data_IF_336122957631
#
_entry.id   IF_336122957631
#
_cell.length_a   1.000
_cell.length_b   1.000
_cell.length_c   1.000
_cell.angle_alpha   90.00
_cell.angle_beta   90.00
_cell.angle_gamma   90.00
#
_symmetry.space_group_name_H-M   'P 1'
#
loop_
_entity.id
_entity.type
_entity.pdbx_description
1 polymer ?
#
# COMPACT_ATOMS: atom_id res chain seq x y z
N UNK A 1 -3.15 -11.71 14.18
CA UNK A 1 -2.62 -11.51 12.55
C UNK A 1 -3.31 -9.93 11.89
N UNK A 2 -2.11 -9.78 11.52
CA UNK A 2 -2.53 -8.33 10.93
C UNK A 2 -3.94 -8.26 9.69
N UNK A 3 -4.48 -7.09 9.65
CA UNK A 3 -5.56 -6.61 9.20
C UNK A 3 -5.47 -6.07 8.27
N UNK A 4 -5.97 -5.67 7.33
CA UNK A 4 -6.14 -5.13 5.87
C UNK A 4 -5.74 -3.69 5.95
N UNK A 5 -6.12 -3.20 7.41
CA UNK A 5 -5.79 -1.55 7.73
C UNK A 5 -4.36 -1.23 7.69
N UNK A 6 -4.00 -2.55 9.11
CA UNK A 6 -2.72 -2.96 9.99
C UNK A 6 -1.54 -2.38 8.33
N UNK A 7 -1.53 -3.45 7.85
CA UNK A 7 -1.14 -4.02 5.98
C UNK A 7 -1.15 -1.94 5.30
N UNK A 8 -1.67 -1.76 5.09
CA UNK A 8 -2.27 -0.36 4.79
C UNK A 8 -1.33 0.68 4.99
N UNK A 9 -1.76 0.76 6.59
CA UNK A 9 -0.86 1.52 7.62
C UNK A 9 0.56 1.67 8.01
N UNK A 10 1.24 0.21 7.95
CA UNK A 10 2.54 -0.12 7.97
C UNK A 10 2.90 0.36 6.38
N UNK A 11 2.31 0.00 5.30
CA UNK A 11 2.82 0.31 3.90
C UNK A 11 2.77 2.14 3.27
N UNK A 12 2.27 2.74 3.89
CA UNK A 12 2.38 4.13 4.30
C UNK A 12 3.50 5.12 4.86
N UNK A 13 3.36 4.45 6.28
CA UNK A 13 4.69 4.27 7.34
C UNK A 13 6.07 3.97 6.01
N UNK A 14 6.43 2.64 5.61
CA UNK A 14 7.63 2.35 5.43
C UNK A 14 8.20 3.11 3.74
N UNK A 15 6.85 3.70 3.40
CA UNK A 15 6.97 4.69 1.84
C UNK A 15 7.10 6.37 2.93
N UNK A 16 6.73 6.67 3.46
CA UNK A 16 7.12 7.97 3.86
C UNK A 16 8.78 7.63 4.44
N UNK A 17 8.72 7.03 5.04
CA UNK A 17 10.44 6.57 5.38
C UNK A 17 11.28 6.02 4.22
N UNK A 18 10.90 5.56 3.52
CA UNK A 18 11.64 5.71 1.95
C UNK A 18 11.60 6.88 1.04
N UNK A 19 10.73 8.11 1.20
CA UNK A 19 10.65 9.84 0.39
C UNK A 19 11.61 10.36 0.87
N UNK A 20 11.89 10.36 2.81
CA UNK A 20 12.74 10.80 2.97
C UNK A 20 13.68 10.97 3.36
N UNK A 21 14.51 9.52 2.61
CA UNK A 21 15.67 8.90 2.52
C UNK A 21 16.30 9.32 1.18
N UNK A 22 15.42 8.88 0.04
CA UNK A 22 15.51 8.97 -1.62
C UNK A 22 14.47 9.96 -1.95
N UNK A 23 15.52 11.26 -2.09
CA UNK A 23 15.07 12.38 -2.92
C UNK A 23 14.52 12.10 -4.30
N UNK A 24 15.16 11.48 -5.30
CA UNK A 24 14.84 11.74 -6.07
C UNK A 24 13.99 11.16 -7.02
N UNK A 25 12.73 10.16 -6.22
CA UNK A 25 11.82 9.66 -6.68
C UNK A 25 10.43 10.51 -6.08
N UNK A 26 10.27 11.26 -5.12
CA UNK A 26 9.38 11.79 -3.76
C UNK A 26 8.38 11.90 -4.54
N UNK A 27 8.25 12.85 -5.77
CA UNK A 27 7.06 13.26 -6.67
C UNK A 27 6.22 11.76 -6.59
N UNK A 28 6.34 11.19 -7.05
CA UNK A 28 6.07 9.74 -7.38
C UNK A 28 5.50 8.95 -6.37
N UNK A 29 6.89 8.94 -4.81
CA UNK A 29 6.37 8.77 -3.74
C UNK A 29 4.96 9.14 -3.24
N UNK A 30 5.10 10.66 -3.34
CA UNK A 30 4.15 11.44 -3.09
C UNK A 30 2.31 11.12 -3.26
N UNK A 31 2.21 11.06 -4.84
CA UNK A 31 1.31 10.42 -5.59
C UNK A 31 1.10 9.61 -5.04
N UNK A 32 1.50 8.57 -4.59
CA UNK A 32 1.43 7.32 -4.00
C UNK A 32 0.66 6.68 -2.69
N UNK A 33 1.40 7.66 -1.91
CA UNK A 33 1.15 8.00 -0.16
C UNK A 33 -0.69 8.62 -0.38
N UNK A 34 -0.60 9.87 -1.51
CA UNK A 34 -2.05 10.40 -1.59
C UNK A 34 -2.82 9.46 -1.87
N UNK A 35 -2.56 8.47 -2.71
CA UNK A 35 -3.81 7.41 -3.27
C UNK A 35 -4.07 6.43 -1.97
N UNK A 36 -2.99 5.87 -1.11
CA UNK A 36 -3.07 5.23 -0.13
C UNK A 36 -3.97 5.62 0.78
N UNK A 37 -3.60 7.05 0.97
CA UNK A 37 -4.31 7.71 2.59
C UNK A 37 -5.59 7.79 1.90
N UNK A 38 -5.89 8.11 0.20
CA UNK A 38 -7.54 8.00 0.00
C UNK A 38 -8.20 6.90 0.48
N UNK A 39 -7.64 5.42 -0.01
CA UNK A 39 -7.78 4.45 -0.04
C UNK A 39 -8.12 3.76 2.04
N UNK A 40 -7.05 4.69 2.49
CA UNK A 40 -7.25 4.07 3.83
C UNK A 40 -8.66 4.65 4.59
N UNK A 41 -9.05 6.09 4.21
CA UNK A 41 -9.91 6.92 4.71
C UNK A 41 -11.09 6.32 3.88
N UNK A 42 -11.51 5.65 2.53
CA UNK A 42 -12.76 4.46 2.12
C UNK A 42 -12.49 3.26 2.66
N UNK A 43 -11.29 2.37 2.81
CA UNK A 43 -11.40 1.67 3.64
C UNK A 43 -12.02 1.86 4.86
N UNK A 44 -11.72 2.37 6.02
CA UNK A 44 -12.30 2.69 7.42
C UNK A 44 -13.71 3.04 7.35
N UNK A 45 -14.56 3.31 6.22
CA UNK A 45 -15.63 3.41 6.23
C UNK A 45 -16.35 1.99 5.29
N UNK A 46 -15.80 0.91 4.79
CA UNK A 46 -16.59 -0.25 4.58
C UNK A 46 -16.11 -1.15 5.50
N UNK A 47 -17.16 -1.62 5.74
CA UNK A 47 -17.24 -2.97 6.16
C UNK A 47 -16.85 -4.15 5.23
N UNK A 48 -15.88 -4.46 5.47
CA UNK A 48 -15.38 -5.53 4.78
C UNK A 48 -15.36 -7.42 4.87
N UNK A 49 -15.56 -8.08 4.14
CA UNK A 49 -15.36 -9.39 4.32
C UNK A 49 -13.56 -9.88 4.53
N UNK A 50 -13.08 -10.55 5.48
CA UNK A 50 -11.85 -10.88 5.46
C UNK A 50 -11.61 -12.27 4.45
N UNK A 51 -13.03 -13.14 4.36
CA UNK A 51 -12.96 -14.24 3.43
C UNK A 51 -13.39 -14.00 1.95
N UNK A 52 -13.51 -12.81 1.87
CA UNK A 52 -13.84 -12.55 0.31
C UNK A 52 -12.26 -12.30 -0.36
N UNK A 53 -12.31 -13.05 -1.72
CA UNK A 53 -10.92 -12.75 -2.60
C UNK A 53 -10.31 -11.76 -2.81
N UNK A 54 -11.52 -10.59 -3.04
CA UNK A 54 -10.64 -9.38 -3.15
C UNK A 54 -9.92 -8.80 -2.05
N UNK A 55 -10.50 -9.07 -0.51
CA UNK A 55 -9.59 -8.83 0.72
C UNK A 55 -8.57 -9.74 0.96
N UNK A 56 -8.52 -10.67 0.68
CA UNK A 56 -7.07 -12.02 0.51
C UNK A 56 -5.78 -11.24 0.02
N UNK A 57 -6.35 -10.59 -1.50
CA UNK A 57 -5.28 -10.47 -2.69
C UNK A 57 -5.31 -9.13 -2.25
N UNK A 58 -6.01 -8.05 -1.59
CA UNK A 58 -4.97 -7.08 -1.68
C UNK A 58 -4.31 -7.08 0.00
N UNK A 59 -4.70 -7.84 1.12
CA UNK A 59 -3.92 -7.95 2.37
C UNK A 59 -2.63 -8.34 2.00
N UNK A 60 -2.64 -9.00 0.67
CA UNK A 60 -1.22 -9.57 0.41
C UNK A 60 -0.41 -8.81 0.06
N UNK A 61 -0.93 -8.42 -1.56
CA UNK A 61 -0.24 -6.95 -1.91
C UNK A 61 0.20 -5.93 -1.13
N UNK A 62 -0.42 -5.50 -0.06
CA UNK A 62 -0.16 -4.60 1.16
C UNK A 62 0.95 -4.72 1.97
N UNK A 63 0.71 -6.13 1.88
CA UNK A 63 1.83 -6.84 2.99
C UNK A 63 3.82 -6.62 2.41
N UNK A 64 3.83 -7.67 1.09
CA UNK A 64 4.12 -7.20 -0.09
C UNK A 64 4.55 -6.07 -0.23
N UNK A 65 4.09 -4.91 -0.57
CA UNK A 65 4.60 -3.56 -1.09
C UNK A 65 4.96 -2.89 0.36
N UNK A 66 4.55 -3.39 1.72
CA UNK A 66 5.10 -2.78 3.24
C UNK A 66 7.26 -3.40 3.21
N UNK A 67 6.47 -4.91 3.10
CA UNK A 67 8.22 -5.23 2.71
C UNK A 67 9.00 -4.60 1.84
N UNK A 68 9.00 -4.39 0.57
CA UNK A 68 9.64 -4.28 0.01
C UNK A 68 10.00 -2.15 -0.10
N UNK A 69 9.03 -1.69 0.35
CA UNK A 69 9.21 -0.32 0.83
C UNK A 69 10.38 -0.48 2.47
N UNK A 70 10.01 -1.35 3.02
CA UNK A 70 11.33 -1.61 4.06
C UNK A 70 12.37 -1.71 3.48
N UNK A 71 12.51 -2.70 2.90
CA UNK A 71 13.79 -3.21 2.16
C UNK A 71 14.53 -1.59 1.40
N UNK A 72 13.47 -1.59 0.96
CA UNK A 72 14.25 0.06 0.48
C UNK A 72 14.50 1.23 0.63
N UNK A 73 13.64 1.13 2.34
CA UNK A 73 14.40 2.47 3.13
C UNK A 73 15.74 1.68 3.49
N UNK A 74 16.44 0.73 3.59
CA UNK A 74 17.15 0.12 4.55
C UNK A 74 18.66 0.11 2.92
N UNK A 75 18.03 -0.11 1.94
CA UNK A 75 18.89 -0.08 0.47
C UNK A 75 18.00 0.81 -0.61
N UNK A 76 18.42 2.00 -0.77
CA UNK A 76 17.83 2.62 -1.84
C UNK A 76 17.78 2.05 -3.17
N UNK A 77 18.59 0.97 -3.46
CA UNK A 77 18.74 0.62 -4.79
C UNK A 77 17.49 -0.40 -5.20
N UNK A 78 16.48 -0.84 -3.84
CA UNK A 78 15.15 -1.95 -4.33
C UNK A 78 14.09 -1.16 -4.09
N UNK A 79 14.34 0.56 -4.65
CA UNK A 79 13.13 1.43 -5.10
C UNK A 79 12.47 0.60 -5.80
N UNK A 80 13.52 0.30 -7.23
CA UNK A 80 12.83 -0.45 -8.01
C UNK A 80 11.64 -0.88 -8.32
N UNK A 81 11.64 -1.92 -6.99
CA UNK A 81 10.60 -3.29 -6.98
C UNK A 81 9.62 -2.81 -5.94
N UNK A 82 10.24 -1.82 -5.16
CA UNK A 82 8.91 -1.12 -3.85
C UNK A 82 8.30 -0.18 -4.36
N UNK A 83 8.45 0.31 -5.63
CA UNK A 83 7.41 1.09 -6.62
C UNK A 83 6.33 0.75 -6.84
N UNK A 84 6.23 -0.65 -7.55
CA UNK A 84 5.61 -1.19 -8.72
C UNK A 84 4.58 -1.93 -7.61
N UNK A 85 6.02 -2.11 -6.38
CA UNK A 85 4.86 -3.55 -5.91
C UNK A 85 3.70 -2.28 -5.11
N UNK A 86 4.06 -0.96 -4.41
CA UNK A 86 3.15 -0.52 -3.69
C UNK A 86 1.72 -0.05 -5.02
N UNK A 87 2.41 -0.13 -6.44
CA UNK A 87 1.64 0.59 -7.07
C UNK A 87 0.29 -0.72 -7.81
N UNK A 88 0.72 -2.66 -7.22
CA UNK A 88 0.22 -3.28 -7.93
C UNK A 88 -1.05 -3.16 -6.48
N UNK A 89 -0.36 -3.25 -4.83
CA UNK A 89 -1.15 -3.11 -3.97
C UNK A 89 -2.36 -1.93 -4.17
N UNK A 90 -1.78 -0.97 -4.02
CA UNK A 90 -3.41 0.44 -4.49
C UNK A 90 -4.43 0.12 -5.77
N UNK A 91 -3.36 -1.00 -6.62
CA UNK A 91 -4.71 -1.73 -8.11
C UNK A 91 -5.64 -2.50 -7.75
N UNK A 92 -4.80 -3.53 -6.21
CA UNK A 92 -5.63 -4.15 -5.71
C UNK A 92 -6.91 -3.73 -4.56
N UNK A 93 -6.13 -2.71 -3.65
CA UNK A 93 -7.24 -2.24 -2.77
C UNK A 93 -8.12 -1.68 -3.97
N UNK A 94 -8.00 -0.56 -4.42
CA UNK A 94 -8.79 -0.01 -5.59
C UNK A 94 -10.09 -0.88 -6.18
N UNK A 95 -9.73 -2.36 -6.23
CA UNK A 95 -10.77 -3.35 -6.68
C UNK A 95 -11.67 -3.91 -5.65
N UNK A 96 -11.06 -3.95 -4.38
CA UNK A 96 -11.83 -4.65 -3.12
C UNK A 96 -12.86 -3.40 -2.69
N UNK A 97 -12.37 -1.91 -3.01
CA UNK A 97 -12.73 -0.92 -2.68
C UNK A 97 -14.77 -0.95 -3.30
N UNK A 98 -14.25 -0.93 -4.68
CA UNK A 98 -15.20 -0.49 -5.84
C UNK A 98 -15.83 -2.47 -5.66
N UNK A 99 -15.60 -3.16 -5.24
CA UNK A 99 -16.64 -4.37 -5.10
C UNK A 99 -17.19 -4.25 -4.15
N UNK A 100 -17.19 -3.29 -3.04
CA UNK A 100 -18.15 -3.29 -1.85
C UNK A 100 -18.71 -2.03 -2.15
N UNK A 101 -18.45 -1.38 -3.51
CA UNK A 101 -19.41 -0.07 -3.43
C UNK A 101 -20.54 -0.54 -4.36
N UNK A 102 -20.16 -1.58 -5.17
CA UNK A 102 -21.52 -2.37 -6.02
C UNK A 102 -22.38 -2.93 -5.14
#
# INVERSE_FOLDING_TARGET
MDNLQQSLQRTIRALEALSEKNPPQVERVEELLDQLFQQKIDLANLNTNPAATPYQQAHQAMGLAASRCEKAAKDPGQIKEALPAVTDAIGKLTKLLNHVLT
#
